data_IF_590649415250
#
_entry.id   IF_590649415250
#
_cell.length_a   1.000
_cell.length_b   1.000
_cell.length_c   1.000
_cell.angle_alpha   90.00
_cell.angle_beta   90.00
_cell.angle_gamma   90.00
#
_symmetry.space_group_name_H-M   'P 1'
#
loop_
_entity.id
_entity.type
_entity.pdbx_description
1 polymer ?
#
# COMPACT_ATOMS: atom_id res chain seq x y z
N UNK A 1 25.66 13.00 -5.22
CA UNK A 1 23.69 12.25 -5.54
C UNK A 1 23.61 11.46 -6.12
N UNK A 2 23.77 10.62 -7.26
CA UNK A 2 23.74 9.83 -8.29
C UNK A 2 24.44 8.59 -8.22
N UNK A 3 25.63 9.56 -7.69
CA UNK A 3 26.42 8.02 -7.16
C UNK A 3 26.63 7.59 -5.98
N UNK A 4 26.27 8.27 -5.03
CA UNK A 4 25.74 7.67 -3.44
C UNK A 4 24.18 6.62 -3.87
N UNK A 5 23.77 7.07 -4.36
CA UNK A 5 22.37 6.31 -4.64
C UNK A 5 22.72 4.50 -5.53
N UNK A 6 23.29 4.61 -6.24
CA UNK A 6 23.88 3.54 -6.68
C UNK A 6 25.17 2.73 -5.87
N UNK A 7 26.10 3.23 -4.96
CA UNK A 7 26.51 2.84 -4.04
C UNK A 7 26.07 1.91 -2.71
N UNK A 8 24.42 2.46 -2.20
CA UNK A 8 23.70 2.04 -1.66
C UNK A 8 23.03 0.86 -2.63
N UNK A 9 22.75 0.99 -3.68
CA UNK A 9 22.37 0.04 -4.09
C UNK A 9 22.53 -1.47 -4.56
N UNK A 10 23.92 -1.76 -4.36
CA UNK A 10 25.12 -2.45 -4.89
C UNK A 10 24.88 -3.02 -3.34
N UNK A 11 25.23 -2.29 -2.60
CA UNK A 11 25.64 -3.11 -1.32
C UNK A 11 24.14 -3.41 -0.51
N UNK A 12 23.36 -3.60 -1.11
CA UNK A 12 21.64 -3.54 -0.82
C UNK A 12 21.12 -4.57 -1.42
N UNK A 13 22.21 -4.69 -2.52
CA UNK A 13 21.55 -6.41 -3.17
C UNK A 13 21.96 -7.59 -2.72
N UNK A 14 23.52 -7.49 -2.18
CA UNK A 14 23.31 -8.34 -0.66
C UNK A 14 23.29 -7.87 0.50
N UNK A 15 22.11 -7.79 0.35
CA UNK A 15 21.37 -7.45 1.96
C UNK A 15 19.59 -8.02 1.48
N UNK A 16 19.51 -8.82 -0.02
CA UNK A 16 17.89 -8.81 -0.23
C UNK A 16 17.02 -9.86 -0.06
N UNK A 17 18.00 -10.54 1.74
CA UNK A 17 17.41 -11.17 2.74
C UNK A 17 16.60 -10.52 3.41
N UNK A 18 16.31 -9.29 3.63
CA UNK A 18 15.77 -8.65 4.62
C UNK A 18 14.28 -8.12 4.28
N UNK A 19 13.84 -8.55 5.35
CA UNK A 19 11.99 -7.76 5.50
C UNK A 19 12.37 -6.40 4.78
N UNK A 20 12.84 -5.57 5.26
CA UNK A 20 13.39 -4.01 4.86
C UNK A 20 13.46 -3.94 3.15
N UNK A 21 13.84 -4.25 2.86
CA UNK A 21 14.08 -4.38 1.29
C UNK A 21 12.78 -4.25 0.81
N UNK A 22 11.74 -5.23 0.77
CA UNK A 22 10.68 -5.25 0.79
C UNK A 22 9.90 -4.11 0.28
N UNK A 23 9.95 -3.24 1.63
CA UNK A 23 9.76 -1.98 1.76
C UNK A 23 9.88 -1.46 1.31
N UNK A 24 11.36 -0.37 0.58
CA UNK A 24 11.81 0.00 0.08
C UNK A 24 11.62 -0.23 -1.45
N UNK A 25 11.34 -1.48 -1.82
CA UNK A 25 10.50 -1.79 -3.01
C UNK A 25 9.41 -0.99 -3.25
N UNK A 26 8.29 -1.49 -2.45
CA UNK A 26 6.90 -0.82 -2.13
C UNK A 26 6.88 0.60 -2.37
N UNK A 27 7.75 0.97 -1.82
CA UNK A 27 7.69 2.82 -1.82
C UNK A 27 7.92 3.15 -3.25
N UNK A 28 8.72 2.55 -4.16
CA UNK A 28 9.64 2.80 -5.09
C UNK A 28 8.15 2.84 -6.51
N UNK A 29 7.73 1.67 -6.54
CA UNK A 29 6.05 0.98 -6.75
C UNK A 29 4.74 1.97 -6.52
N UNK A 30 5.05 2.02 -5.43
CA UNK A 30 3.87 3.04 -5.03
C UNK A 30 4.37 4.44 -5.82
N UNK A 31 4.82 4.87 -5.52
CA UNK A 31 5.67 6.29 -6.00
C UNK A 31 5.05 6.30 -7.96
N UNK A 32 5.93 5.11 -8.55
CA UNK A 32 6.16 5.58 -9.84
C UNK A 32 4.51 5.07 -10.15
N UNK A 33 4.34 4.20 -9.61
CA UNK A 33 2.05 3.81 -10.50
C UNK A 33 1.43 5.31 -10.03
N UNK A 34 1.52 5.81 -8.37
CA UNK A 34 1.65 7.47 -8.57
C UNK A 34 1.22 8.38 -9.69
N UNK A 35 2.61 8.50 -10.21
CA UNK A 35 2.95 9.41 -11.16
C UNK A 35 2.38 9.18 -12.23
N UNK A 36 2.09 7.82 -12.93
CA UNK A 36 1.52 7.36 -13.97
C UNK A 36 -0.09 7.91 -13.93
N UNK A 37 -0.59 7.77 -12.80
CA UNK A 37 -2.00 7.84 -12.28
C UNK A 37 -2.52 9.20 -12.60
N UNK A 38 -1.69 9.54 -11.83
CA UNK A 38 -1.82 11.13 -12.23
C UNK A 38 -1.54 11.78 -13.01
N UNK A 39 -0.99 11.19 -14.55
CA UNK A 39 -0.72 11.89 -15.48
C UNK A 39 -1.75 11.61 -16.24
N UNK A 40 -2.73 10.31 -16.15
CA UNK A 40 -3.95 9.88 -16.71
C UNK A 40 -5.46 10.50 -16.11
N UNK A 41 -4.91 10.86 -15.11
CA UNK A 41 -6.12 12.04 -13.81
C UNK A 41 -6.18 13.16 -14.50
N UNK A 42 -5.05 13.40 -15.20
CA UNK A 42 -4.73 14.79 -15.59
C UNK A 42 -4.90 14.98 -17.23
N UNK A 43 -5.05 13.80 -18.00
CA UNK A 43 -5.16 13.64 -19.39
C UNK A 43 -7.31 13.59 -19.25
N UNK A 44 -7.60 13.17 -18.13
CA UNK A 44 -8.88 12.80 -18.15
C UNK A 44 -9.25 14.25 -17.94
N UNK A 45 -8.92 14.48 -17.12
CA UNK A 45 -9.60 16.25 -16.49
C UNK A 45 -9.74 17.18 -17.43
N UNK A 46 -8.60 17.09 -18.41
CA UNK A 46 -8.93 18.17 -19.22
C UNK A 46 -9.42 18.08 -20.61
N UNK A 47 -9.68 16.60 -20.70
CA UNK A 47 -10.74 16.09 -21.26
C UNK A 47 -12.00 16.37 -21.37
N UNK A 48 -12.70 16.13 -20.00
CA UNK A 48 -13.75 16.67 -19.48
C UNK A 48 -13.84 18.39 -19.19
N UNK A 49 -13.02 19.01 -19.32
CA UNK A 49 -12.84 20.50 -19.79
C UNK A 49 -13.60 21.01 -21.18
N UNK A 50 -12.59 20.75 -21.88
CA UNK A 50 -12.90 20.44 -23.28
C UNK A 50 -14.31 20.57 -23.37
N UNK A 51 -14.99 19.36 -23.21
CA UNK A 51 -16.79 18.76 -23.74
C UNK A 51 -17.59 19.74 -23.09
N UNK A 52 -16.99 20.19 -21.46
CA UNK A 52 -17.59 21.49 -21.12
C UNK A 52 -17.92 22.34 -21.43
N UNK A 53 -16.80 22.98 -22.01
CA UNK A 53 -16.63 24.10 -22.59
C UNK A 53 -17.50 24.29 -23.79
N UNK A 54 -17.38 22.85 -24.94
CA UNK A 54 -18.07 22.89 -26.12
C UNK A 54 -19.63 22.79 -25.96
N UNK A 55 -19.87 22.45 -24.96
CA UNK A 55 -21.30 21.73 -24.48
C UNK A 55 -21.94 23.03 -24.02
N UNK A 56 -21.38 24.29 -23.64
CA UNK A 56 -22.18 25.28 -23.02
C UNK A 56 -22.51 24.79 -21.56
N UNK A 57 -22.54 24.07 -20.92
CA UNK A 57 -22.72 22.71 -19.58
C UNK A 57 -24.37 22.33 -19.91
N UNK A 58 -25.11 22.00 -20.70
CA UNK A 58 -25.72 21.32 -21.53
C UNK A 58 -26.20 19.68 -21.25
N UNK A 59 -24.90 19.02 -21.87
CA UNK A 59 -24.55 17.52 -20.98
C UNK A 59 -23.70 17.16 -19.94
N UNK A 60 -24.87 16.33 -19.65
CA UNK A 60 -24.58 15.58 -17.96
C UNK A 60 -23.13 15.07 -18.73
N UNK A 61 -21.75 15.36 -17.90
CA UNK A 61 -20.58 14.80 -17.68
C UNK A 61 -20.50 13.79 -17.15
N UNK A 62 -20.28 12.48 -16.97
CA UNK A 62 -20.18 11.51 -16.19
C UNK A 62 -18.69 11.37 -15.14
N UNK A 63 -18.90 12.52 -14.12
CA UNK A 63 -17.74 12.91 -13.59
C UNK A 63 -17.54 10.90 -12.55
N UNK A 64 -18.44 10.21 -12.51
CA UNK A 64 -17.69 8.83 -11.47
C UNK A 64 -16.88 8.09 -11.91
N UNK A 65 -16.49 8.36 -13.23
CA UNK A 65 -14.72 8.04 -13.44
C UNK A 65 -13.95 9.20 -13.12
N UNK A 66 -13.82 10.33 -13.11
CA UNK A 66 -12.80 10.88 -12.31
C UNK A 66 -12.72 10.78 -10.72
N UNK A 67 -14.14 10.68 -10.04
CA UNK A 67 -13.90 10.12 -8.89
C UNK A 67 -13.53 9.14 -8.54
N UNK A 68 -13.40 7.94 -9.25
CA UNK A 68 -12.86 6.44 -8.92
C UNK A 68 -11.51 6.82 -9.15
N UNK A 69 -10.80 7.22 -10.34
CA UNK A 69 -9.50 7.37 -10.73
C UNK A 69 -8.96 8.53 -9.46
N UNK A 70 -9.49 9.52 -9.05
CA UNK A 70 -9.24 9.86 -7.63
C UNK A 70 -9.07 8.98 -6.50
N UNK A 71 -10.12 8.55 -6.25
CA UNK A 71 -10.13 7.47 -5.03
C UNK A 71 -8.46 6.23 -5.14
N UNK A 72 -8.27 5.85 -6.49
CA UNK A 72 -7.25 5.30 -6.46
C UNK A 72 -6.29 5.83 -6.45
N UNK A 73 -5.82 6.69 -7.17
CA UNK A 73 -4.70 7.65 -6.49
C UNK A 73 -4.21 8.55 -5.10
N UNK A 74 -6.25 8.37 -4.09
CA UNK A 74 -5.65 8.94 -2.65
C UNK A 74 -5.42 7.55 -1.73
N UNK A 75 -5.66 6.18 -2.07
CA UNK A 75 -5.56 4.83 -1.79
C UNK A 75 -3.88 4.41 -2.43
N UNK A 76 -3.58 4.45 -3.16
CA UNK A 76 -1.94 4.69 -3.68
C UNK A 76 -1.23 5.66 -2.87
N UNK A 77 -1.69 6.80 -2.12
CA UNK A 77 -0.65 7.94 -1.16
C UNK A 77 -0.61 7.65 -0.49
N UNK A 78 -2.34 7.03 0.11
CA UNK A 78 -2.44 6.32 1.38
C UNK A 78 -1.18 5.05 1.83
N UNK A 79 -0.85 4.06 0.61
CA UNK A 79 0.17 2.85 0.48
C UNK A 79 1.20 3.52 1.12
N UNK A 80 1.76 4.80 0.10
CA UNK A 80 3.51 5.46 -0.07
C UNK A 80 3.27 5.88 1.47
N UNK A 81 2.29 6.66 1.91
CA UNK A 81 2.45 6.60 3.36
C UNK A 81 2.91 5.61 4.33
N UNK A 82 1.56 4.82 4.19
CA UNK A 82 1.85 3.34 5.08
C UNK A 82 3.56 2.66 5.25
N UNK A 83 3.98 2.67 4.33
CA UNK A 83 5.25 2.57 3.93
C UNK A 83 6.22 3.13 4.59
N UNK A 84 6.30 5.06 4.22
CA UNK A 84 6.58 5.51 4.60
C UNK A 84 6.75 5.46 6.51
N UNK A 85 5.79 5.46 6.71
CA UNK A 85 5.68 5.51 8.10
C UNK A 85 6.57 4.11 8.87
N UNK A 86 6.39 2.51 8.09
CA UNK A 86 7.02 1.73 8.37
C UNK A 86 8.91 1.89 8.24
N UNK A 87 9.28 2.68 7.43
CA UNK A 87 10.40 3.39 7.35
C UNK A 87 10.90 4.25 8.15
N UNK A 88 9.44 4.85 8.80
CA UNK A 88 10.42 5.64 10.11
C UNK A 88 10.72 4.84 11.58
N UNK A 89 9.57 3.83 11.45
CA UNK A 89 9.68 2.61 12.37
C UNK A 89 11.57 2.11 12.68
N UNK A 90 11.61 2.04 11.42
CA UNK A 90 13.14 1.93 11.26
C UNK A 90 14.10 2.45 11.67
N UNK A 91 14.20 4.04 11.47
CA UNK A 91 15.17 5.03 12.41
C UNK A 91 14.76 4.84 13.13
N UNK A 92 13.97 4.99 14.08
CA UNK A 92 13.07 5.36 15.42
C UNK A 92 14.34 4.37 16.06
N UNK A 93 15.01 2.83 15.38
CA UNK A 93 16.14 1.97 15.97
C UNK A 93 17.21 2.47 16.12
N UNK A 94 17.54 3.75 16.18
CA UNK A 94 19.14 4.58 17.12
C UNK A 94 18.58 4.53 18.01
N UNK A 95 17.15 4.58 19.29
CA UNK A 95 17.35 4.59 20.72
C UNK A 95 17.36 2.73 21.26
N UNK A 96 18.17 2.61 21.71
CA UNK A 96 18.83 1.05 22.21
C UNK A 96 17.32 0.84 22.79
N UNK A 97 16.76 1.45 23.92
CA UNK A 97 15.56 0.90 24.11
C UNK A 97 14.27 0.31 22.92
N UNK A 98 14.14 1.10 21.68
CA UNK A 98 13.49 0.47 20.60
C UNK A 98 13.90 -0.94 20.31
N UNK A 99 14.99 -0.39 20.13
CA UNK A 99 15.69 -1.93 19.17
C UNK A 99 15.35 -3.14 20.17
N UNK A 100 15.33 -2.80 21.44
CA UNK A 100 15.39 -4.41 22.72
C UNK A 100 13.88 -4.68 22.26
N UNK A 101 13.03 -4.18 22.06
CA UNK A 101 11.19 -4.15 22.05
C UNK A 101 11.01 -4.77 20.24
N UNK A 102 12.15 -4.16 19.35
CA UNK A 102 11.81 -4.71 18.29
C UNK A 102 12.65 -5.70 18.08
N UNK A 103 13.80 -6.37 18.71
CA UNK A 103 13.85 -7.80 18.76
C UNK A 103 13.05 -8.63 19.78
N UNK A 104 12.52 -8.74 20.74
CA UNK A 104 12.22 -9.34 21.79
C UNK A 104 10.45 -10.21 20.69
N UNK A 105 10.28 -8.67 20.07
CA UNK A 105 8.86 -8.47 18.59
C UNK A 105 9.16 -9.88 17.89
N UNK A 106 10.24 -9.68 17.42
CA UNK A 106 10.71 -10.42 16.48
C UNK A 106 11.29 -12.14 16.30
N UNK A 107 11.59 -12.27 17.50
CA UNK A 107 11.85 -13.41 18.37
C UNK A 107 10.01 -13.75 18.83
N UNK A 108 9.16 -13.70 19.75
CA UNK A 108 7.69 -13.61 19.35
C UNK A 108 7.25 -13.63 18.29
N UNK A 109 7.48 -13.38 17.53
CA UNK A 109 6.71 -13.20 16.13
C UNK A 109 6.60 -14.45 15.06
N UNK A 110 7.97 -15.30 15.33
CA UNK A 110 7.69 -16.33 14.77
C UNK A 110 6.78 -17.29 15.32
N UNK A 111 6.53 -17.87 16.45
CA UNK A 111 5.08 -18.67 17.20
C UNK A 111 4.06 -17.80 16.79
N UNK A 112 4.23 -16.59 17.17
CA UNK A 112 2.69 -16.00 17.38
C UNK A 112 2.17 -15.78 15.29
N UNK A 113 3.02 -16.23 14.60
CA UNK A 113 2.65 -16.30 13.34
C UNK A 113 1.76 -17.74 13.01
N UNK A 114 2.93 -18.99 13.39
CA UNK A 114 2.25 -19.97 13.66
C UNK A 114 0.74 -20.27 14.09
N UNK A 115 0.85 -19.21 15.87
CA UNK A 115 -0.62 -19.45 16.23
C UNK A 115 -2.00 -18.85 15.77
N UNK A 116 -1.22 -17.55 14.97
CA UNK A 116 -2.20 -17.06 13.82
C UNK A 116 -2.75 -18.42 12.54
N UNK A 117 -1.47 -18.76 12.26
CA UNK A 117 -2.40 -19.98 11.06
C UNK A 117 -3.40 -20.87 11.68
N UNK A 118 -2.94 -21.33 12.94
CA UNK A 118 -3.98 -22.22 13.62
C UNK A 118 -4.98 -21.35 13.80
N UNK A 119 -5.39 -20.16 14.39
CA UNK A 119 -6.51 -19.79 14.84
C UNK A 119 -7.08 -19.47 13.43
N UNK A 120 -5.88 -19.13 12.45
CA UNK A 120 -7.32 -18.64 10.92
C UNK A 120 -7.92 -19.58 10.91
N UNK A 121 -7.40 -20.75 10.96
CA UNK A 121 -8.33 -21.98 10.03
C UNK A 121 -9.62 -22.32 11.14
N UNK A 122 -9.08 -22.60 12.22
CA UNK A 122 -10.82 -22.61 13.36
C UNK A 122 -11.96 -21.18 12.44
N UNK A 123 -11.12 -20.09 12.92
CA UNK A 123 -11.68 -18.71 12.62
C UNK A 123 -12.74 -19.14 11.04
N UNK A 124 -11.90 -19.25 10.14
CA UNK A 124 -12.24 -20.03 8.61
C UNK A 124 -13.61 -21.03 8.65
N UNK A 125 -13.17 -21.61 9.22
CA UNK A 125 -14.11 -22.56 9.09
C UNK A 125 -15.68 -22.35 10.32
N UNK A 126 -15.52 -21.45 11.39
CA UNK A 126 -16.84 -20.43 11.69
C UNK A 126 -17.23 -19.18 10.70
N UNK A 127 -16.52 -19.18 10.21
CA UNK A 127 -17.01 -18.10 8.72
C UNK A 127 -18.53 -19.03 7.63
N UNK A 128 -17.32 -20.19 7.55
CA UNK A 128 -18.25 -21.31 6.17
C UNK A 128 -19.54 -21.70 6.79
N UNK A 129 -19.18 -21.95 8.03
CA UNK A 129 -20.60 -22.63 8.77
C UNK A 129 -21.80 -21.41 9.30
N UNK A 130 -21.22 -20.21 9.51
CA UNK A 130 -22.16 -19.24 9.73
C UNK A 130 -22.57 -18.54 8.31
N UNK A 131 -21.94 -18.49 7.01
CA UNK A 131 -22.47 -18.28 5.68
C UNK A 131 -23.30 -19.69 5.10
N UNK A 132 -23.34 -20.47 5.37
CA UNK A 132 -24.23 -21.84 5.45
C UNK A 132 -25.29 -21.46 6.30
N UNK A 133 -24.98 -21.62 7.35
CA UNK A 133 -26.65 -20.83 8.42
C UNK A 133 -27.31 -20.04 8.11
N UNK A 134 -26.79 -19.01 8.23
CA UNK A 134 -27.74 -17.81 7.68
C UNK A 134 -28.15 -17.26 6.34
N UNK A 135 -26.79 -17.25 5.57
CA UNK A 135 -26.93 -16.85 4.00
C UNK A 135 -27.10 -17.80 3.21
N UNK A 136 -26.80 -18.76 3.52
CA UNK A 136 -27.64 -20.46 2.47
C UNK A 136 -29.16 -19.95 2.74
N UNK A 137 -29.75 -20.07 3.89
CA UNK A 137 -31.66 -19.36 4.24
C UNK A 137 -31.91 -19.07 3.83
N UNK A 138 -31.11 -17.92 3.13
CA UNK A 138 -32.01 -16.28 2.79
C UNK A 138 -31.97 -16.40 1.09
#
# INVERSE_FOLDING_TARGET
MWIEIRLLLKLKWNSFHRFWSYIEVGIIVCSWTSVGIYVWRYKECKRIGELFEETNGYVYINLQLASYINDILTFLFAFCCFFGTVKLIRLCRFNQRMNLFIHTLQYAGKELISFAMMFSIVFMSFICLFYLLFVSQL
#
